data_IF_050765674699
#
_entry.id   IF_050765674699
#
_cell.length_a   1.000
_cell.length_b   1.000
_cell.length_c   1.000
_cell.angle_alpha   90.00
_cell.angle_beta   90.00
_cell.angle_gamma   90.00
#
_symmetry.space_group_name_H-M   'P 1'
#
loop_
_entity.id
_entity.type
_entity.pdbx_description
1 polymer ?
#
# COMPACT_ATOMS: atom_id res chain seq x y z
N UNK A 1 3.22 -22.47 -13.03
CA UNK A 1 2.87 -22.79 -11.60
C UNK A 1 1.14 -22.26 -12.00
N UNK A 2 0.73 -23.28 -12.70
CA UNK A 2 -0.54 -23.02 -12.66
C UNK A 2 -2.17 -22.99 -11.97
N UNK A 3 -1.52 -23.42 -10.68
CA UNK A 3 -2.31 -24.37 -9.37
C UNK A 3 -2.23 -23.20 -8.59
N UNK A 4 -1.17 -22.17 -8.23
CA UNK A 4 -0.42 -21.23 -7.78
C UNK A 4 -1.09 -20.12 -8.00
N UNK A 5 -1.01 -19.17 -6.57
CA UNK A 5 -2.09 -17.75 -6.83
C UNK A 5 -0.56 -17.21 -6.78
N UNK A 6 -0.54 -16.51 -8.46
CA UNK A 6 0.46 -15.70 -8.97
C UNK A 6 -0.06 -13.65 -9.14
N UNK A 7 0.70 -13.51 -8.45
CA UNK A 7 0.03 -11.78 -8.02
C UNK A 7 1.27 -11.25 -8.16
N UNK A 8 0.76 -9.41 -8.49
CA UNK A 8 1.33 -8.62 -8.90
C UNK A 8 1.89 -7.63 -8.37
N UNK A 9 2.85 -7.01 -7.82
CA UNK A 9 2.98 -5.83 -7.34
C UNK A 9 3.75 -4.54 -7.58
N UNK A 10 3.30 -3.61 -8.41
CA UNK A 10 4.08 -2.86 -8.70
C UNK A 10 3.65 -1.68 -8.61
N UNK A 11 3.89 0.23 -8.60
CA UNK A 11 2.91 1.14 -8.73
C UNK A 11 1.86 1.13 -9.40
N UNK A 12 1.01 1.74 -8.96
CA UNK A 12 -0.57 1.63 -9.22
C UNK A 12 -1.15 2.88 -10.22
N UNK A 13 0.44 3.52 -10.43
CA UNK A 13 -0.20 4.76 -11.18
C UNK A 13 0.13 4.67 -12.25
N UNK A 14 -0.79 5.28 -13.50
CA UNK A 14 -0.50 5.48 -14.67
C UNK A 14 -0.03 6.66 -14.87
N UNK A 15 -0.35 7.74 -13.99
CA UNK A 15 0.64 8.76 -13.76
C UNK A 15 1.07 9.27 -12.11
N UNK A 16 2.28 9.47 -11.68
CA UNK A 16 2.55 10.15 -10.62
C UNK A 16 3.04 11.29 -10.45
N UNK A 17 3.06 12.05 -9.56
CA UNK A 17 3.55 13.14 -9.55
C UNK A 17 3.86 13.20 -8.00
N UNK A 18 5.32 12.86 -7.21
CA UNK A 18 5.27 12.69 -6.37
C UNK A 18 5.13 14.49 -5.30
N UNK A 19 4.83 14.95 -4.45
CA UNK A 19 4.87 16.28 -3.70
C UNK A 19 5.90 16.69 -3.25
N UNK A 20 6.38 17.91 -3.49
CA UNK A 20 7.65 18.62 -3.87
C UNK A 20 7.98 19.70 -3.66
N UNK A 21 8.46 20.65 -2.85
CA UNK A 21 8.44 21.84 -2.52
C UNK A 21 9.97 22.42 -3.52
N UNK A 22 10.31 23.00 -4.58
CA UNK A 22 11.50 23.74 -4.94
C UNK A 22 11.50 25.72 -4.35
N UNK A 23 12.55 25.76 -3.59
CA UNK A 23 12.84 26.59 -2.56
C UNK A 23 13.26 27.75 -3.30
N UNK A 24 14.24 27.54 -4.44
CA UNK A 24 14.63 28.17 -5.13
C UNK A 24 13.71 29.08 -6.31
N UNK A 25 12.86 28.54 -6.36
CA UNK A 25 11.16 29.02 -7.34
C UNK A 25 9.85 29.35 -6.85
N UNK A 26 9.90 29.17 -5.53
CA UNK A 26 8.70 29.24 -4.32
C UNK A 26 8.13 28.30 -5.12
N UNK A 27 7.75 27.32 -5.78
CA UNK A 27 7.25 26.66 -6.14
C UNK A 27 6.86 25.11 -5.69
N UNK A 28 5.58 25.24 -4.80
CA UNK A 28 5.13 23.90 -4.06
C UNK A 28 4.67 23.12 -5.31
N UNK A 29 4.38 21.73 -5.83
CA UNK A 29 4.39 20.91 -6.42
C UNK A 29 3.26 19.84 -5.68
N UNK A 30 1.54 20.06 -5.75
CA UNK A 30 0.94 19.19 -5.08
C UNK A 30 1.53 17.17 -6.10
N UNK A 31 0.99 16.67 -4.72
CA UNK A 31 0.38 15.01 -5.37
C UNK A 31 -0.44 15.03 -6.28
N UNK A 32 0.24 15.03 -7.18
CA UNK A 32 -0.86 14.46 -8.75
C UNK A 32 -0.94 12.42 -9.11
N UNK A 33 -1.95 12.21 -9.17
CA UNK A 33 -1.98 10.64 -9.36
C UNK A 33 -3.09 10.25 -10.61
N UNK A 34 -2.63 9.62 -11.18
CA UNK A 34 -3.99 8.88 -11.92
C UNK A 34 -3.80 7.09 -11.89
N UNK A 35 -4.48 6.54 -11.00
CA UNK A 35 -4.59 4.92 -10.61
C UNK A 35 -5.14 4.36 -11.70
N UNK A 36 -4.43 3.18 -11.31
CA UNK A 36 -4.82 2.35 -12.65
C UNK A 36 -5.42 1.13 -11.91
N UNK A 37 -6.50 0.87 -11.99
CA UNK A 37 -7.75 -0.22 -11.20
C UNK A 37 -7.39 -0.86 -11.14
N UNK A 38 -7.17 -1.40 -12.27
CA UNK A 38 -6.36 -3.42 -12.31
C UNK A 38 -5.61 -3.30 -11.61
N UNK A 39 -4.21 -2.24 -12.06
CA UNK A 39 -3.08 -2.81 -11.06
C UNK A 39 -3.12 -2.30 -9.36
N UNK A 40 -3.98 -1.73 -9.15
CA UNK A 40 -4.45 -1.35 -7.67
C UNK A 40 -5.14 -2.84 -7.24
N UNK A 41 -6.13 -3.11 -7.69
CA UNK A 41 -6.66 -4.73 -7.50
C UNK A 41 -5.71 -5.59 -7.83
N UNK A 42 -4.60 -6.03 -8.30
CA UNK A 42 -3.33 -6.83 -8.00
C UNK A 42 -2.54 -6.51 -7.12
N UNK A 43 -2.39 -5.65 -6.65
CA UNK A 43 -2.11 -5.20 -5.48
C UNK A 43 -2.23 -5.17 -4.39
N UNK A 44 -3.85 -5.10 -4.10
CA UNK A 44 -4.48 -5.59 -2.88
C UNK A 44 -4.62 -7.09 -2.86
N UNK A 45 -4.96 -7.52 -4.38
CA UNK A 45 -4.51 -8.69 -3.96
C UNK A 45 -3.52 -9.74 -3.66
N UNK A 46 -2.50 -9.20 -4.26
CA UNK A 46 -1.02 -9.48 -3.43
C UNK A 46 -0.95 -9.14 -1.74
N UNK A 47 -1.16 -8.81 -0.92
CA UNK A 47 -1.63 -8.59 0.04
C UNK A 47 -2.32 -9.68 0.80
N UNK A 48 -3.01 -10.26 0.46
CA UNK A 48 -4.01 -10.74 1.29
C UNK A 48 -3.72 -12.71 1.76
N UNK A 49 -2.55 -13.19 1.20
CA UNK A 49 -1.73 -14.15 1.17
C UNK A 49 -2.23 -15.04 2.70
N UNK A 50 -3.61 -15.23 1.97
CA UNK A 50 -4.64 -16.86 2.65
C UNK A 50 -3.85 -18.15 1.88
N UNK A 51 -3.02 -18.08 0.81
CA UNK A 51 -2.39 -19.47 0.59
C UNK A 51 -0.99 -19.14 0.85
N UNK A 52 -0.19 -20.53 0.96
CA UNK A 52 0.90 -20.57 0.98
C UNK A 52 1.89 -20.68 -0.38
N UNK A 53 1.10 -21.09 -1.33
CA UNK A 53 1.69 -21.35 -2.85
C UNK A 53 1.37 -20.03 -3.60
N UNK A 54 1.96 -19.05 -3.40
CA UNK A 54 1.93 -17.66 -3.66
C UNK A 54 3.45 -17.38 -4.70
N UNK A 55 2.95 -16.85 -5.44
CA UNK A 55 3.76 -16.26 -6.26
C UNK A 55 3.76 -14.46 -6.17
N UNK A 56 4.57 -13.50 -5.93
CA UNK A 56 4.28 -12.15 -6.04
C UNK A 56 5.30 -11.49 -6.80
N UNK A 57 5.16 -10.93 -8.46
CA UNK A 57 6.05 -10.75 -9.23
C UNK A 57 5.93 -8.90 -8.67
N UNK A 58 7.30 -8.31 -8.39
CA UNK A 58 6.67 -6.97 -7.22
C UNK A 58 8.31 -5.77 -8.44
N UNK A 59 7.62 -4.54 -8.78
CA UNK A 59 8.96 -3.55 -8.66
C UNK A 59 9.52 -3.68 -7.26
N UNK A 60 10.51 -2.67 -7.35
CA UNK A 60 11.21 -2.01 -5.83
C UNK A 60 10.14 -1.00 -4.85
N UNK A 61 9.03 -1.41 -5.77
CA UNK A 61 7.48 -0.73 -5.02
C UNK A 61 7.67 -1.80 -3.71
N UNK A 62 7.83 -2.54 -3.68
CA UNK A 62 7.68 -3.93 -2.62
C UNK A 62 8.44 -3.05 -1.45
N UNK A 63 9.41 -2.39 -1.11
CA UNK A 63 10.55 -1.61 -0.38
C UNK A 63 9.16 -0.34 0.19
N UNK A 64 8.36 0.21 -0.27
CA UNK A 64 7.59 1.16 0.00
C UNK A 64 6.97 1.27 1.07
N UNK A 65 6.49 2.15 1.79
CA UNK A 65 6.13 1.86 2.78
C UNK A 65 3.96 1.87 2.75
N UNK A 66 3.67 0.54 3.35
CA UNK A 66 2.32 -0.11 3.47
C UNK A 66 1.96 0.67 4.77
N UNK A 67 0.69 -0.09 5.37
CA UNK A 67 -0.14 -0.02 6.47
C UNK A 67 0.29 -1.38 7.20
N UNK A 68 -0.04 -1.15 8.42
CA UNK A 68 0.27 -2.61 9.09
C UNK A 68 -0.70 -3.58 8.72
N UNK A 69 0.17 -4.73 8.12
CA UNK A 69 -0.41 -6.31 7.97
C UNK A 69 -1.40 -6.70 8.91
N UNK A 70 -0.87 -6.75 10.35
CA UNK A 70 -1.97 -7.20 11.44
C UNK A 70 -2.82 -6.11 11.78
N UNK A 71 -3.09 -5.05 11.55
CA UNK A 71 -3.82 -3.70 11.97
C UNK A 71 -5.09 -4.00 10.20
N UNK A 72 -4.68 -4.47 9.18
CA UNK A 72 -5.21 -4.96 8.36
C UNK A 72 -6.07 -6.13 8.36
N UNK A 73 -5.52 -7.35 8.81
CA UNK A 73 -5.96 -8.34 9.03
C UNK A 73 -7.00 -8.49 9.94
N UNK A 74 -6.50 -7.33 11.40
CA UNK A 74 -7.73 -7.21 12.02
C UNK A 74 -8.61 -6.81 11.51
N UNK A 75 -9.05 -5.23 11.18
CA UNK A 75 -10.04 -5.15 10.74
C UNK A 75 -10.99 -5.57 9.40
N UNK A 76 -10.66 -6.88 9.00
CA UNK A 76 -11.34 -7.85 8.43
C UNK A 76 -12.59 -7.91 8.60
N UNK A 77 -13.62 -8.15 7.90
CA UNK A 77 -15.05 -8.51 8.43
C UNK A 77 -15.31 -10.08 8.04
N UNK A 78 -15.51 -10.75 8.66
CA UNK A 78 -15.44 -12.12 8.57
C UNK A 78 -17.62 -12.40 8.84
N UNK A 79 -17.65 -12.68 7.58
CA UNK A 79 -19.36 -13.32 7.51
C UNK A 79 -19.95 -14.63 7.48
N UNK A 80 -20.69 -15.14 7.91
CA UNK A 80 -21.09 -16.51 7.45
C UNK A 80 -22.28 -16.46 7.77
N UNK A 81 -23.40 -17.43 6.97
CA UNK A 81 -24.46 -17.95 7.36
C UNK A 81 -24.80 -18.26 8.40
N UNK A 82 -25.63 -18.08 8.98
CA UNK A 82 -26.16 -18.20 10.65
C UNK A 82 -26.13 -17.11 11.62
N UNK A 83 -25.23 -16.23 10.86
CA UNK A 83 -24.51 -15.40 12.18
C UNK A 83 -25.44 -14.23 12.80
N UNK A 84 -26.07 -14.24 13.83
CA UNK A 84 -26.91 -13.22 14.18
C UNK A 84 -26.10 -11.37 14.27
N UNK A 85 -26.58 -10.62 13.37
CA UNK A 85 -25.35 -9.39 13.12
C UNK A 85 -26.93 -8.53 12.70
N UNK A 86 -27.31 -7.27 12.76
CA UNK A 86 -27.74 -6.83 11.91
C UNK A 86 -27.40 -6.10 10.47
N UNK A 87 -27.91 -6.33 9.78
CA UNK A 87 -27.39 -5.39 8.52
C UNK A 87 -26.49 -4.27 8.52
N UNK A 88 -26.99 -3.02 9.57
CA UNK A 88 -26.96 -1.90 9.76
C UNK A 88 -25.49 -1.34 10.09
N UNK A 89 -25.16 -2.61 11.31
CA UNK A 89 -23.79 -3.01 11.85
C UNK A 89 -22.89 -3.59 10.89
N UNK A 90 -23.06 -4.30 9.89
CA UNK A 90 -22.52 -4.69 8.86
C UNK A 90 -21.68 -3.37 7.99
N UNK A 91 -22.99 -2.67 7.68
CA UNK A 91 -22.97 -1.63 6.55
C UNK A 91 -21.84 -0.38 7.46
N UNK A 92 -22.22 -0.26 8.81
CA UNK A 92 -21.08 0.62 9.34
C UNK A 92 -19.97 0.13 9.41
N UNK A 93 -19.65 -1.51 9.76
CA UNK A 93 -17.90 -1.80 9.64
C UNK A 93 -17.37 -1.46 8.57
N UNK A 94 -18.23 -1.99 7.14
CA UNK A 94 -18.11 -1.40 5.88
C UNK A 94 -17.04 -0.10 5.95
N UNK A 95 -18.09 0.83 6.28
CA UNK A 95 -17.56 2.35 6.38
C UNK A 95 -15.95 2.44 7.11
N UNK A 96 -15.87 1.61 8.45
CA UNK A 96 -15.40 2.13 9.16
C UNK A 96 -13.66 1.34 8.22
N UNK A 97 -13.98 0.29 7.70
CA UNK A 97 -12.80 -0.63 6.91
C UNK A 97 -13.05 0.19 5.01
N UNK A 98 -13.25 1.82 5.14
CA UNK A 98 -13.57 2.24 3.84
C UNK A 98 -13.84 1.92 2.76
N UNK A 99 -14.98 1.39 3.12
CA UNK A 99 -16.12 1.02 1.96
C UNK A 99 -16.59 2.66 1.78
N UNK A 100 -16.88 2.64 0.47
CA UNK A 100 -18.02 3.71 0.13
C UNK A 100 -19.83 3.09 -0.18
N UNK A 101 -20.71 3.30 0.49
CA UNK A 101 -21.74 3.05 -0.10
C UNK A 101 -22.62 3.83 -1.76
N UNK A 102 -22.97 3.00 -2.35
CA UNK A 102 -22.92 3.24 -3.86
C UNK A 102 -23.53 2.14 -4.22
N UNK A 103 -25.66 2.65 -4.18
CA UNK A 103 -26.35 1.76 -4.80
C UNK A 103 -26.47 2.19 -6.38
N UNK A 104 -26.15 2.99 -7.31
CA UNK A 104 -26.20 3.27 -8.61
C UNK A 104 -24.88 3.13 -9.29
N UNK A 105 -23.71 3.50 -8.87
CA UNK A 105 -22.30 2.37 -9.52
C UNK A 105 -21.58 2.03 -8.74
N UNK A 106 -21.91 0.29 -8.99
CA UNK A 106 -21.38 -0.44 -7.90
C UNK A 106 -19.98 -1.16 -8.18
N UNK A 107 -18.78 -0.40 -7.81
CA UNK A 107 -17.44 -1.00 -8.67
C UNK A 107 -16.72 -0.83 -6.72
N UNK A 108 -15.36 -1.68 -7.18
CA UNK A 108 -14.59 -2.05 -6.00
C UNK A 108 -14.69 -0.85 -5.12
N UNK A 109 -14.47 -1.45 -4.19
CA UNK A 109 -14.16 -0.83 -2.54
C UNK A 109 -16.14 0.13 -2.43
N UNK A 110 -16.98 -0.05 -3.03
CA UNK A 110 -18.33 -0.01 -2.68
C UNK A 110 -18.92 -1.31 -2.31
N UNK A 111 -20.17 -0.95 -1.55
CA UNK A 111 -21.16 -1.78 -1.23
C UNK A 111 -22.64 -1.03 -1.54
N UNK A 112 -23.45 -1.79 -1.93
CA UNK A 112 -24.45 -1.54 -2.25
C UNK A 112 -26.51 -2.27 -1.52
N UNK A 113 -27.17 -1.83 -1.14
CA UNK A 113 -28.38 -1.73 -0.43
C UNK A 113 -29.66 -2.41 -1.28
N UNK A 114 -30.07 -3.60 -1.37
CA UNK A 114 -31.35 -3.28 -1.85
C UNK A 114 -32.83 -4.38 -1.12
N UNK A 115 -33.15 -3.50 -0.01
CA UNK A 115 -34.61 -4.19 0.76
C UNK A 115 -33.19 -5.47 1.85
N UNK A 116 -33.40 -6.18 1.68
CA UNK A 116 -32.38 -7.35 2.81
C UNK A 116 -30.67 -7.50 2.18
N UNK A 117 -31.02 -7.12 0.72
CA UNK A 117 -29.76 -7.75 0.46
C UNK A 117 -28.93 -6.38 0.52
N UNK A 118 -27.44 -7.19 0.89
CA UNK A 118 -26.48 -6.18 0.98
C UNK A 118 -25.20 -6.75 0.32
N UNK A 119 -25.16 -6.52 -0.99
CA UNK A 119 -24.15 -6.69 -2.22
C UNK A 119 -22.55 -5.66 -2.01
N UNK A 120 -21.76 -6.64 -2.14
CA UNK A 120 -20.14 -6.01 -1.42
C UNK A 120 -19.48 -6.29 -2.96
N UNK A 121 -18.53 -5.09 -3.05
CA UNK A 121 -17.56 -5.52 -4.27
C UNK A 121 -16.20 -5.23 -3.43
N UNK A 122 -15.23 -6.37 -3.58
CA UNK A 122 -14.09 -6.29 -2.93
C UNK A 122 -12.89 -5.46 -3.49
N UNK A 123 -11.73 -5.18 -2.85
CA UNK A 123 -10.60 -4.44 -3.43
C UNK A 123 -10.36 -5.15 -4.30
N UNK A 124 -8.92 -6.56 -3.83
CA UNK A 124 -8.96 -7.42 -4.50
C UNK A 124 -9.48 -8.42 -5.63
N UNK A 125 -11.26 -8.31 -5.97
CA UNK A 125 -11.94 -9.26 -6.71
C UNK A 125 -12.03 -8.17 -7.83
N UNK A 126 -11.81 -9.30 -9.31
CA UNK A 126 -11.98 -8.78 -10.36
C UNK A 126 -13.29 -8.36 -11.17
N UNK A 127 -13.89 -9.43 -10.91
CA UNK A 127 -15.59 -9.00 -11.66
C UNK A 127 -16.48 -10.12 -10.21
N UNK A 128 -16.30 -10.22 -9.43
CA UNK A 128 -16.92 -11.04 -8.49
C UNK A 128 -17.24 -9.96 -7.06
N UNK A 129 -18.27 -10.12 -6.73
CA UNK A 129 -19.12 -9.76 -5.46
C UNK A 129 -19.73 -10.49 -4.63
N UNK A 130 -19.51 -10.38 -3.45
CA UNK A 130 -20.37 -10.93 -2.58
C UNK A 130 -21.61 -10.45 -2.11
N UNK A 131 -23.08 -11.09 -2.39
CA UNK A 131 -24.45 -11.02 -2.16
C UNK A 131 -24.51 -11.81 -0.95
N UNK A 132 -24.69 -11.18 0.41
CA UNK A 132 -25.24 -10.94 1.64
C UNK A 132 -26.81 -10.50 2.05
N UNK A 133 -27.67 -11.79 2.02
CA UNK A 133 -29.15 -11.52 2.19
C UNK A 133 -29.81 -11.93 3.86
N UNK A 134 -30.00 -11.09 4.10
CA UNK A 134 -30.65 -11.53 5.60
C UNK A 134 -31.58 -11.76 5.85
N UNK A 135 -32.18 -12.22 6.82
CA UNK A 135 -33.44 -12.53 7.64
C UNK A 135 -33.64 -11.91 8.74
N UNK A 136 -34.73 -10.91 8.80
CA UNK A 136 -34.38 -9.88 10.04
C UNK A 136 -33.03 -9.72 10.51
N UNK A 137 -32.43 -10.03 11.73
CA UNK A 137 -30.67 -9.70 12.38
C UNK A 137 -30.26 -11.12 12.06
N UNK A 138 -30.37 -11.66 11.27
CA UNK A 138 -29.28 -12.71 11.02
C UNK A 138 -28.73 -13.29 9.54
N UNK A 139 -27.67 -13.51 9.34
CA UNK A 139 -27.13 -13.84 7.90
C UNK A 139 -28.28 -15.12 7.04
N UNK A 140 -28.96 -15.35 6.49
CA UNK A 140 -29.42 -16.48 5.89
C UNK A 140 -28.82 -16.60 4.90
N UNK A 141 -27.93 -16.14 3.84
CA UNK A 141 -27.25 -16.37 2.80
C UNK A 141 -26.23 -15.70 2.46
N UNK A 142 -25.12 -16.32 2.07
CA UNK A 142 -23.72 -15.31 1.31
C UNK A 142 -23.74 -16.33 -0.09
N UNK A 143 -23.55 -15.55 -0.97
CA UNK A 143 -23.31 -16.08 -2.55
C UNK A 143 -22.34 -14.95 -3.14
N UNK A 144 -21.01 -15.58 -3.89
CA UNK A 144 -20.17 -14.88 -5.31
C UNK A 144 -20.88 -14.40 -6.52
N UNK A 145 -21.20 -13.29 -6.66
CA UNK A 145 -21.94 -12.96 -7.88
C UNK A 145 -21.01 -12.62 -8.60
N UNK A 146 -21.64 -12.39 -10.30
CA UNK A 146 -20.82 -11.64 -11.22
C UNK A 146 -21.44 -10.17 -10.70
N UNK A 147 -20.24 -9.13 -10.74
CA UNK A 147 -20.62 -7.68 -10.10
C UNK A 147 -21.32 -7.17 -11.21
N UNK A 148 -21.06 -7.72 -12.60
CA UNK A 148 -21.35 -6.93 -13.51
C UNK A 148 -23.09 -7.14 -14.07
N UNK A 149 -23.26 -8.41 -13.83
CA UNK A 149 -24.73 -9.33 -14.35
C UNK A 149 -25.56 -9.53 -13.21
N UNK A 150 -24.94 -9.37 -12.12
CA UNK A 150 -25.38 -10.37 -10.61
C UNK A 150 -25.89 -12.14 -10.54
N UNK A 151 -25.05 -12.61 -11.72
CA UNK A 151 -25.84 -13.89 -12.19
C UNK A 151 -24.67 -14.40 -10.81
N UNK A 152 -25.00 -15.08 -10.10
CA UNK A 152 -24.56 -16.36 -8.97
C UNK A 152 -23.49 -17.09 -9.77
N UNK A 153 -22.45 -16.81 -8.84
CA UNK A 153 -21.19 -17.90 -9.63
C UNK A 153 -21.12 -19.07 -8.86
N UNK A 154 -21.34 -18.81 -7.30
CA UNK A 154 -21.41 -19.46 -5.87
C UNK A 154 -21.54 -19.39 -4.93
N UNK A 155 -21.85 -20.24 -4.24
CA UNK A 155 -22.65 -20.50 -2.89
C UNK A 155 -21.12 -20.23 -1.70
N UNK A 156 -21.37 -19.23 -0.84
CA UNK A 156 -20.42 -19.40 0.37
C UNK A 156 -20.60 -19.86 1.70
N UNK A 157 -19.94 -20.45 2.53
CA UNK A 157 -20.35 -20.79 3.49
C UNK A 157 -19.35 -19.41 4.67
N UNK A 158 -18.73 -18.64 3.79
CA UNK A 158 -17.77 -18.04 4.81
C UNK A 158 -17.45 -16.62 3.21
N UNK A 159 -17.79 -15.65 4.14
CA UNK A 159 -16.74 -14.15 3.19
C UNK A 159 -15.90 -13.58 4.14
N UNK A 160 -14.81 -13.24 3.44
CA UNK A 160 -13.82 -12.46 4.36
C UNK A 160 -13.88 -11.21 3.57
N UNK A 161 -13.64 -9.68 4.19
CA UNK A 161 -14.01 -8.79 3.50
C UNK A 161 -12.78 -8.18 4.25
N UNK A 162 -12.03 -7.44 3.38
CA UNK A 162 -10.78 -6.74 3.97
C UNK A 162 -10.83 -5.25 3.82
N UNK A 163 -10.11 -4.21 4.41
CA UNK A 163 -10.10 -2.97 4.12
C UNK A 163 -10.08 -2.57 2.62
N UNK A 164 -10.75 -1.61 1.86
CA UNK A 164 -10.30 -0.77 0.98
C UNK A 164 -9.47 -0.13 1.08
N UNK A 165 -8.33 0.42 1.97
CA UNK A 165 -7.31 0.83 1.84
C UNK A 165 -5.86 0.26 2.81
N UNK A 166 -4.97 -0.16 2.11
CA UNK A 166 -4.29 -0.31 3.09
C UNK A 166 -3.62 0.29 4.57
N UNK A 167 -4.03 1.78 4.82
CA UNK A 167 -3.95 2.53 5.70
C UNK A 167 -5.40 3.01 6.43
N UNK A 168 -6.30 1.93 6.21
CA UNK A 168 -7.39 1.87 7.40
C UNK A 168 -7.01 0.93 8.68
N UNK A 169 -7.62 2.63 9.41
CA UNK A 169 -7.57 2.19 11.18
C UNK A 169 -8.72 2.65 12.13
N UNK A 170 -8.75 1.87 12.61
CA UNK A 170 -9.78 1.70 13.52
C UNK A 170 -10.15 3.12 14.50
N UNK A 171 -11.38 3.74 14.82
CA UNK A 171 -11.57 4.62 15.32
C UNK A 171 -10.89 5.41 16.51
N UNK A 172 -10.79 3.84 17.18
CA UNK A 172 -10.07 4.60 18.54
C UNK A 172 -8.55 4.98 18.61
N UNK A 173 -7.76 4.12 17.72
CA UNK A 173 -6.60 4.84 16.89
C UNK A 173 -6.62 6.24 16.20
N UNK A 174 -7.83 6.05 15.58
CA UNK A 174 -7.44 7.34 14.92
C UNK A 174 -8.05 8.48 15.84
N UNK A 175 -8.68 8.06 16.81
CA UNK A 175 -8.93 9.45 17.84
C UNK A 175 -7.80 9.93 18.92
N UNK A 176 -6.89 9.16 19.19
CA UNK A 176 -5.70 8.72 19.97
C UNK A 176 -4.11 9.28 19.14
N UNK A 177 -4.31 9.05 17.50
CA UNK A 177 -3.42 9.63 16.82
C UNK A 177 -3.88 11.01 16.19
N UNK A 178 -4.74 11.98 16.66
CA UNK A 178 -5.09 13.08 16.15
C UNK A 178 -4.94 13.93 17.26
N UNK A 179 -4.85 13.78 18.84
CA UNK A 179 -4.43 14.29 19.50
C UNK A 179 -2.91 14.02 19.59
N UNK A 180 -1.78 13.11 19.17
CA UNK A 180 -0.55 13.33 18.41
C UNK A 180 -0.32 14.39 17.60
N UNK A 181 -0.87 14.15 16.52
CA UNK A 181 -0.80 14.83 15.10
C UNK A 181 -0.53 16.46 15.80
N UNK A 182 -1.72 17.15 16.32
CA UNK A 182 -1.80 18.05 17.00
C UNK A 182 -0.69 18.68 17.92
N UNK A 183 -0.67 18.05 18.67
CA UNK A 183 0.82 18.57 20.07
C UNK A 183 1.96 18.33 18.88
N UNK A 184 2.44 17.88 18.21
CA UNK A 184 3.49 17.66 16.93
C UNK A 184 3.31 19.02 15.77
N UNK A 185 1.96 19.18 15.41
CA UNK A 185 1.62 20.27 15.07
C UNK A 185 2.16 21.65 15.88
N UNK A 186 1.57 22.20 16.65
CA UNK A 186 2.00 22.81 17.88
C UNK A 186 3.09 22.94 17.82
N UNK A 187 3.87 21.88 18.36
CA UNK A 187 5.70 21.38 18.56
C UNK A 187 6.06 22.28 17.39
N UNK A 188 5.88 21.79 16.01
CA UNK A 188 6.57 22.60 15.05
C UNK A 188 6.20 23.98 14.78
N UNK A 189 5.17 24.22 14.95
CA UNK A 189 4.64 25.38 14.54
C UNK A 189 5.31 26.50 15.40
N UNK A 190 5.40 26.34 16.92
CA UNK A 190 6.53 27.05 17.91
C UNK A 190 7.61 27.02 17.51
N UNK A 191 8.47 26.12 16.86
CA UNK A 191 9.83 25.89 16.83
C UNK A 191 9.93 27.10 15.39
N UNK A 192 8.79 26.88 14.37
CA UNK A 192 8.87 27.52 13.44
C UNK A 192 8.92 29.34 14.10
N UNK A 193 8.85 29.46 14.59
CA UNK A 193 8.21 30.89 15.23
C UNK A 193 9.31 31.09 16.20
N UNK A 194 10.09 30.41 16.90
CA UNK A 194 11.41 30.66 17.66
C UNK A 194 12.03 31.12 16.56
N UNK A 195 12.07 30.64 15.27
CA UNK A 195 13.27 30.50 14.08
C UNK A 195 12.89 31.61 13.21
N UNK A 196 11.63 32.67 13.58
CA UNK A 196 11.39 33.77 12.59
C UNK A 196 10.96 33.46 11.24
N UNK A 197 10.42 31.95 11.35
CA UNK A 197 9.30 31.79 10.42
C UNK A 197 8.12 31.68 10.33
N UNK A 198 7.48 33.00 10.22
CA UNK A 198 6.02 32.93 10.48
C UNK A 198 5.31 32.71 9.44
N UNK A 199 5.69 32.28 7.92
CA UNK A 199 4.92 32.07 6.86
C UNK A 199 4.83 30.29 6.77
N UNK A 200 5.92 29.80 7.82
CA UNK A 200 6.22 28.41 7.89
C UNK A 200 5.12 27.76 9.10
N UNK A 201 5.14 28.39 9.64
CA UNK A 201 4.44 28.24 10.97
C UNK A 201 2.63 28.35 10.45
N UNK A 202 2.07 29.62 10.22
CA UNK A 202 0.96 29.70 9.29
C UNK A 202 0.89 28.14 8.67
N UNK A 203 1.60 27.96 7.40
CA UNK A 203 1.36 26.62 6.77
C UNK A 203 1.28 25.57 7.40
N UNK A 204 2.21 25.65 8.10
CA UNK A 204 1.85 23.54 8.67
C UNK A 204 0.23 23.82 9.65
N UNK A 205 0.32 24.98 10.34
CA UNK A 205 -1.33 25.10 11.15
C UNK A 205 -2.45 24.55 10.04
N UNK A 206 -2.65 25.67 8.90
CA UNK A 206 -3.24 24.95 7.95
C UNK A 206 -3.43 23.98 7.83
N UNK A 207 -2.10 23.54 6.90
CA UNK A 207 -2.16 22.33 6.56
C UNK A 207 -2.86 20.80 7.39
N UNK A 208 -2.28 21.28 8.24
CA UNK A 208 -2.02 19.55 9.31
C UNK A 208 -3.81 19.65 9.92
N UNK A 209 -4.21 21.72 10.47
CA UNK A 209 -5.74 21.20 10.90
C UNK A 209 -6.38 20.65 9.38
N UNK A 210 -6.63 21.21 8.06
CA UNK A 210 -7.26 20.35 7.30
C UNK A 210 -7.06 19.36 6.82
N UNK A 211 -5.95 18.30 7.35
CA UNK A 211 -5.94 17.05 6.98
C UNK A 211 -6.56 16.36 8.32
N UNK A 212 -6.44 16.60 9.19
CA UNK A 212 -6.78 16.52 11.04
C UNK A 212 -8.93 16.56 10.40
N UNK A 213 -8.98 17.57 9.66
CA UNK A 213 -10.71 17.69 9.52
C UNK A 213 -10.92 16.59 8.61
N UNK A 214 -10.45 16.16 7.64
CA UNK A 214 -10.41 15.18 6.92
C UNK A 214 -10.75 13.86 7.41
N UNK A 215 -9.35 13.67 8.04
CA UNK A 215 -9.85 12.60 8.59
C UNK A 215 -10.53 11.99 9.51
N UNK A 216 -11.08 13.07 10.20
CA UNK A 216 -12.51 13.11 11.03
C UNK A 216 -13.90 13.02 10.13
N UNK A 217 -14.14 13.62 9.67
CA UNK A 217 -15.41 13.69 8.84
C UNK A 217 -15.30 12.49 7.63
N UNK A 218 -14.83 12.18 6.97
CA UNK A 218 -14.38 10.88 6.18
C UNK A 218 -13.31 9.84 6.42
N UNK A 219 -12.73 9.36 7.30
CA UNK A 219 -11.75 8.74 7.68
C UNK A 219 -10.42 8.67 7.04
N UNK A 220 -10.32 10.01 5.99
CA UNK A 220 -8.87 10.16 5.27
C UNK A 220 -8.89 11.50 4.67
N UNK A 221 -7.31 11.57 4.19
CA UNK A 221 -7.04 12.88 3.46
C UNK A 221 -5.80 12.41 2.46
N UNK A 222 -5.69 13.80 1.84
CA UNK A 222 -4.67 13.63 0.61
C UNK A 222 -2.90 13.44 1.32
N UNK A 223 -2.46 12.30 1.39
CA UNK A 223 -1.52 12.05 1.43
C UNK A 223 -1.38 11.65 3.54
N UNK A 224 -2.32 10.78 3.65
CA UNK A 224 -2.74 10.23 4.58
C UNK A 224 -1.40 9.81 5.25
N UNK A 225 -0.96 9.34 4.29
CA UNK A 225 0.53 7.91 4.41
C UNK A 225 1.92 9.06 5.20
N UNK A 226 1.66 9.95 5.19
CA UNK A 226 2.41 11.30 6.03
C UNK A 226 2.18 11.32 7.52
N UNK A 227 1.00 10.12 7.62
CA UNK A 227 0.97 10.20 9.16
C UNK A 227 1.01 8.99 9.62
N UNK A 228 1.28 7.84 8.84
CA UNK A 228 1.32 6.92 9.14
C UNK A 228 1.53 6.20 10.53
N UNK A 229 2.56 6.53 11.11
CA UNK A 229 3.11 6.32 12.00
C UNK A 229 2.33 6.97 13.27
N UNK A 230 1.62 7.80 13.50
CA UNK A 230 0.80 7.65 14.13
C UNK A 230 -0.28 6.77 14.89
N UNK A 231 -0.73 6.19 13.43
CA UNK A 231 -1.87 4.96 13.77
C UNK A 231 -1.23 3.93 13.86
N UNK A 232 -0.20 3.48 13.17
CA UNK A 232 1.00 2.35 13.71
C UNK A 232 1.30 1.97 15.20
N UNK A 233 1.69 3.62 15.81
CA UNK A 233 2.26 3.30 16.84
C UNK A 233 3.93 3.26 16.93
N UNK A 234 4.43 3.43 15.66
CA UNK A 234 5.92 3.34 15.55
C UNK A 234 6.90 4.74 16.41
N UNK A 235 7.80 4.73 16.71
CA UNK A 235 8.53 5.86 16.84
C UNK A 235 9.14 6.54 16.00
N UNK A 236 9.36 7.45 16.01
CA UNK A 236 10.23 8.46 14.91
C UNK A 236 11.73 7.58 14.44
N UNK A 237 11.66 7.40 13.19
CA UNK A 237 12.72 6.84 12.53
C UNK A 237 12.98 5.21 12.23
N UNK A 238 11.84 4.98 13.12
CA UNK A 238 11.79 3.11 12.96
C UNK A 238 10.98 2.91 11.79
N UNK A 239 11.94 1.86 10.86
CA UNK A 239 11.13 1.42 9.32
C UNK A 239 9.87 0.87 8.89
N UNK A 240 9.41 1.77 8.24
CA UNK A 240 7.90 1.23 8.31
C UNK A 240 7.54 -0.17 7.73
N UNK A 241 6.17 -0.48 7.85
CA UNK A 241 6.14 -1.58 7.01
C UNK A 241 5.31 -1.55 5.59
N UNK A 242 6.01 -2.74 5.25
CA UNK A 242 6.39 -2.51 3.56
C UNK A 242 5.64 -3.75 2.93
N UNK A 243 5.48 -4.43 1.70
CA UNK A 243 4.89 -5.45 0.95
C UNK A 243 5.79 -7.23 1.89
N UNK A 244 6.62 -6.84 2.04
CA UNK A 244 7.84 -7.85 2.72
C UNK A 244 7.38 -8.16 4.42
N UNK A 245 6.57 -7.34 4.89
CA UNK A 245 6.21 -7.86 5.77
C UNK A 245 4.98 -8.44 6.19
N UNK A 246 3.85 -8.38 4.73
CA UNK A 246 2.65 -9.39 4.58
C UNK A 246 3.31 -10.69 4.45
N UNK A 247 4.33 -11.10 3.76
CA UNK A 247 4.86 -12.23 3.60
C UNK A 247 5.35 -13.85 5.16
N UNK A 248 5.08 -14.98 5.32
CA UNK A 248 5.76 -15.76 5.98
C UNK A 248 7.03 -15.64 6.25
N UNK A 249 7.83 -15.81 7.17
CA UNK A 249 9.32 -15.56 7.64
C UNK A 249 9.83 -16.33 6.99
N UNK A 250 9.24 -17.51 6.36
CA UNK A 250 10.19 -18.37 5.73
C UNK A 250 10.18 -18.41 3.59
N UNK A 251 9.93 -16.82 3.41
CA UNK A 251 9.84 -16.66 2.06
C UNK A 251 11.21 -16.91 1.50
N UNK A 252 10.97 -17.11 0.20
CA UNK A 252 12.45 -16.83 -0.75
C UNK A 252 12.45 -15.82 -1.62
N UNK A 253 13.02 -14.58 -1.59
CA UNK A 253 13.08 -13.51 -2.38
C UNK A 253 14.03 -14.22 -3.44
N UNK A 254 13.73 -13.93 -5.10
CA UNK A 254 14.24 -13.98 -5.94
C UNK A 254 14.62 -12.22 -6.82
N UNK A 255 15.62 -12.11 -6.78
CA UNK A 255 16.26 -10.65 -7.24
C UNK A 255 16.36 -10.71 -8.86
N UNK A 256 15.69 -10.50 -9.76
CA UNK A 256 16.34 -10.35 -11.08
C UNK A 256 17.03 -9.46 -11.21
N UNK A 257 18.03 -9.62 -12.53
CA UNK A 257 18.80 -8.22 -12.52
C UNK A 257 19.24 -7.78 -11.79
N UNK A 258 20.04 -8.52 -10.66
CA UNK A 258 20.24 -8.27 -9.27
C UNK A 258 21.86 -6.90 -9.14
N UNK A 259 22.59 -7.03 -10.32
CA UNK A 259 23.65 -6.13 -10.78
C UNK A 259 22.80 -4.58 -10.23
N UNK A 260 21.67 -4.14 -11.29
CA UNK A 260 20.95 -3.34 -10.98
C UNK A 260 20.15 -2.87 -10.17
N UNK A 261 19.39 -4.19 -9.44
CA UNK A 261 18.38 -4.11 -8.64
C UNK A 261 18.76 -3.68 -7.21
N UNK A 262 20.18 -4.38 -7.09
CA UNK A 262 20.14 -4.14 -5.37
C UNK A 262 20.99 -2.64 -5.28
N UNK A 263 21.96 -2.21 -6.29
CA UNK A 263 21.32 -0.74 -5.90
C UNK A 263 21.34 0.20 -6.38
N UNK A 264 19.74 0.09 -6.91
CA UNK A 264 18.99 0.64 -6.79
C UNK A 264 17.78 0.77 -5.41
N UNK A 265 17.75 -0.32 -4.87
CA UNK A 265 17.29 -0.49 -3.69
C UNK A 265 18.16 -0.17 -2.89
N UNK A 266 19.30 0.18 -2.62
CA UNK A 266 20.08 0.89 -1.94
C UNK A 266 20.01 2.43 -1.95
N UNK A 267 19.55 3.12 -3.21
CA UNK A 267 19.73 4.24 -3.49
C UNK A 267 17.89 4.68 -3.18
N UNK A 268 17.09 4.56 -3.09
CA UNK A 268 15.67 4.97 -3.11
C UNK A 268 15.89 5.70 -1.69
N UNK A 269 16.00 5.48 -0.43
CA UNK A 269 16.05 5.98 0.50
C UNK A 269 16.73 7.65 0.55
N UNK A 270 17.48 7.77 0.02
CA UNK A 270 17.94 8.83 -0.25
C UNK A 270 17.19 10.06 -0.73
N UNK A 271 16.65 9.52 -2.19
CA UNK A 271 16.08 10.48 -3.24
C UNK A 271 14.85 10.96 -2.34
N UNK A 272 14.34 9.98 -1.49
CA UNK A 272 12.67 10.20 -0.84
C UNK A 272 13.08 11.12 0.18
N UNK A 273 13.77 11.07 1.15
CA UNK A 273 14.46 11.84 2.34
C UNK A 273 14.67 13.37 1.57
N UNK A 274 15.48 13.60 0.58
CA UNK A 274 16.01 14.90 -0.34
C UNK A 274 15.09 15.37 -0.14
N UNK A 275 13.63 14.98 -0.73
CA UNK A 275 12.69 15.88 -1.31
C UNK A 275 11.77 15.75 -0.32
N UNK A 276 10.82 15.30 1.11
CA UNK A 276 10.96 15.36 1.96
C UNK A 276 11.88 16.33 3.18
N UNK A 277 12.91 16.45 2.91
CA UNK A 277 13.38 17.58 3.91
C UNK A 277 13.07 19.30 3.42
N UNK A 278 13.09 19.57 1.88
CA UNK A 278 12.42 20.31 1.27
C UNK A 278 10.91 20.59 2.09
N UNK A 279 10.01 19.67 2.34
CA UNK A 279 8.31 19.53 2.62
C UNK A 279 8.59 20.14 3.88
N UNK A 280 9.43 19.19 5.02
CA UNK A 280 9.26 19.84 6.12
C UNK A 280 9.99 21.35 6.91
N UNK A 281 11.00 21.58 6.53
CA UNK A 281 11.56 22.47 6.17
C UNK A 281 11.08 23.92 5.83
N UNK A 282 9.83 23.94 4.91
CA UNK A 282 9.68 25.13 4.55
C UNK A 282 8.05 24.64 4.77
N UNK A 283 7.40 23.71 6.26
CA UNK A 283 5.99 23.60 6.53
C UNK A 283 5.46 23.29 5.61
N UNK A 284 5.42 22.43 4.99
CA UNK A 284 4.33 21.90 4.23
C UNK A 284 4.09 20.29 4.72
N UNK A 285 4.74 19.91 5.33
CA UNK A 285 4.45 18.93 6.21
C UNK A 285 5.38 18.53 7.61
N UNK A 286 4.78 17.76 8.58
CA UNK A 286 5.69 17.37 9.75
C UNK A 286 6.28 16.36 9.42
N UNK A 287 7.57 16.50 10.43
CA UNK A 287 8.48 15.99 10.50
C UNK A 287 8.36 14.00 10.71
N UNK A 288 7.11 13.74 10.70
CA UNK A 288 6.08 12.68 10.74
C UNK A 288 6.30 11.69 9.22
N UNK A 289 6.25 12.67 8.51
CA UNK A 289 6.50 12.32 6.33
C UNK A 289 8.06 12.08 6.33
N UNK A 290 8.45 12.15 7.39
CA UNK A 290 10.26 11.26 6.90
C UNK A 290 9.91 9.62 7.35
N UNK A 291 9.11 9.32 8.44
CA UNK A 291 8.81 7.69 8.89
C UNK A 291 7.75 7.00 7.77
N UNK A 292 7.11 7.86 6.76
CA UNK A 292 6.33 7.15 5.40
C UNK A 292 7.47 7.29 4.47
N UNK A 293 8.36 6.26 4.28
CA UNK A 293 9.56 5.97 3.44
C UNK A 293 9.84 4.30 2.77
N UNK A 294 10.28 4.15 1.67
CA UNK A 294 11.36 3.19 1.60
C UNK A 294 12.36 2.91 2.80
N UNK A 295 12.38 1.24 2.67
CA UNK A 295 13.41 1.06 3.42
C UNK A 295 14.54 1.30 3.47
N UNK A 296 15.76 1.47 4.37
CA UNK A 296 17.03 1.80 4.03
C UNK A 296 17.45 0.12 3.33
N UNK A 297 18.53 0.19 2.81
CA UNK A 297 19.56 -1.18 2.56
C UNK A 297 19.47 -2.00 3.64
N UNK A 298 20.49 -1.61 4.76
CA UNK A 298 20.41 -2.62 5.69
C UNK A 298 18.95 -3.16 6.66
N UNK A 299 18.00 -2.31 6.86
CA UNK A 299 16.97 -2.55 7.21
C UNK A 299 16.00 -3.51 6.22
N UNK A 300 16.30 -3.72 4.92
CA UNK A 300 15.56 -4.48 4.01
C UNK A 300 16.47 -5.66 4.33
N UNK A 301 17.80 -5.68 4.33
CA UNK A 301 18.69 -6.71 4.42
C UNK A 301 18.12 -7.86 5.55
N UNK A 302 18.04 -6.89 6.67
CA UNK A 302 17.30 -7.72 7.87
C UNK A 302 15.84 -8.85 7.98
N UNK A 303 14.98 -8.20 6.88
CA UNK A 303 13.91 -8.96 6.67
C UNK A 303 13.86 -9.63 5.52
N UNK A 304 14.92 -10.20 5.13
CA UNK A 304 14.88 -10.97 4.26
C UNK A 304 15.68 -12.38 4.50
N UNK A 305 14.88 -13.90 4.98
CA UNK A 305 15.14 -14.73 5.24
C UNK A 305 16.34 -15.51 4.35
N UNK A 306 16.30 -15.65 3.11
CA UNK A 306 16.81 -16.04 2.09
C UNK A 306 16.80 -15.20 0.78
N UNK A 307 17.59 -15.21 0.12
CA UNK A 307 17.86 -14.39 -1.29
C UNK A 307 18.13 -15.38 -2.09
N UNK A 308 17.75 -15.45 -3.46
CA UNK A 308 18.71 -15.83 -4.52
C UNK A 308 18.75 -14.45 -5.81
N UNK A 309 19.82 -13.67 -6.02
CA UNK A 309 20.30 -13.15 -6.92
C UNK A 309 20.90 -14.01 -8.22
N UNK A 310 20.21 -13.31 -9.55
CA UNK A 310 19.62 -13.61 -10.37
C UNK A 310 20.19 -12.65 -11.59
N UNK A 311 21.38 -13.06 -12.49
CA UNK A 311 21.85 -12.02 -13.15
C UNK A 311 22.89 -12.21 -14.57
N UNK A 312 23.53 -11.58 -15.62
CA UNK A 312 24.27 -12.44 -16.23
C UNK A 312 25.22 -12.00 -16.01
N UNK A 313 25.67 -10.45 -15.25
CA UNK A 313 26.70 -9.66 -15.09
C UNK A 313 26.71 -9.53 -13.39
N UNK A 314 26.49 -10.49 -12.97
CA UNK A 314 26.67 -10.49 -10.79
C UNK A 314 27.80 -9.28 -10.61
N UNK A 315 27.11 -8.63 -9.67
CA UNK A 315 28.17 -7.38 -9.19
C UNK A 315 28.70 -8.01 -7.97
N UNK A 316 30.03 -7.39 -7.86
CA UNK A 316 31.04 -7.36 -6.40
C UNK A 316 30.01 -7.76 -5.19
N UNK A 317 29.34 -7.47 -4.93
CA UNK A 317 28.46 -7.22 -3.56
C UNK A 317 27.14 -8.67 -3.54
N UNK A 318 26.89 -9.25 -4.88
CA UNK A 318 25.83 -10.31 -4.50
C UNK A 318 27.58 -11.59 -4.42
N UNK A 319 28.63 -11.26 -5.22
CA UNK A 319 29.39 -12.45 -5.72
C UNK A 319 30.25 -12.49 -4.19
N UNK A 320 30.10 -11.51 -3.32
CA UNK A 320 31.31 -11.62 -2.00
C UNK A 320 30.11 -12.00 -1.00
N UNK A 321 28.95 -11.93 -1.29
CA UNK A 321 27.54 -12.44 0.26
C UNK A 321 27.25 -13.91 -0.64
N UNK A 322 27.24 -14.47 -1.65
CA UNK A 322 26.90 -15.60 -1.98
C UNK A 322 27.40 -17.14 -1.35
N UNK A 323 27.11 -17.66 -0.87
CA UNK A 323 27.67 -18.63 -0.32
C UNK A 323 27.63 -19.66 -1.44
N UNK A 324 26.92 -19.59 -2.86
CA UNK A 324 27.21 -20.55 -3.62
C UNK A 324 26.53 -19.58 -4.87
N UNK A 325 27.24 -19.85 -5.79
CA UNK A 325 27.25 -19.78 -7.15
C UNK A 325 27.07 -20.45 -8.83
N UNK A 326 26.23 -20.83 -9.10
CA UNK A 326 25.58 -21.93 -10.07
C UNK A 326 25.51 -20.88 -11.64
N UNK A 327 26.39 -21.18 -12.62
CA UNK A 327 26.41 -20.81 -13.97
C UNK A 327 25.24 -21.36 -14.63
N UNK A 328 24.31 -21.07 -15.80
CA UNK A 328 23.61 -21.58 -16.46
C UNK A 328 24.41 -21.00 -17.85
N UNK A 329 24.91 -21.43 -18.54
CA UNK A 329 25.90 -21.08 -19.59
C UNK A 329 25.08 -21.47 -21.15
N UNK A 330 24.31 -22.50 -20.91
CA UNK A 330 23.07 -23.23 -21.91
C UNK A 330 22.22 -22.68 -22.54
N UNK A 331 22.00 -22.11 -23.01
CA UNK A 331 20.79 -21.34 -24.26
C UNK A 331 19.67 -22.40 -24.97
N UNK A 332 18.76 -22.96 -23.84
CA UNK A 332 18.29 -24.17 -25.13
C UNK A 332 17.22 -23.74 -25.61
N UNK A 333 16.80 -22.59 -26.29
CA UNK A 333 15.93 -21.91 -27.15
C UNK A 333 16.38 -22.13 -28.69
N UNK A 334 17.54 -22.29 -29.10
CA UNK A 334 18.29 -22.31 -30.23
C UNK A 334 18.36 -21.13 -31.19
N UNK A 335 17.79 -20.21 -30.13
CA UNK A 335 18.07 -18.54 -30.32
C UNK A 335 19.38 -18.04 -30.43
N UNK A 336 20.30 -17.80 -31.40
CA UNK A 336 21.61 -17.19 -31.43
C UNK A 336 21.21 -15.55 -31.08
N UNK A 337 22.09 -15.13 -30.55
CA UNK A 337 22.85 -13.62 -30.49
C UNK A 337 22.57 -12.77 -31.55
N UNK A 338 22.08 -11.43 -32.31
CA UNK A 338 21.92 -10.50 -33.06
C UNK A 338 23.34 -10.40 -33.78
N UNK A 339 23.38 -10.85 -35.05
CA UNK A 339 24.80 -10.21 -35.20
C UNK A 339 24.63 -8.44 -35.33
N UNK A 340 25.95 -8.45 -34.77
CA UNK A 340 26.28 -6.48 -34.17
C UNK A 340 27.96 -6.16 -35.23
N UNK A 341 26.95 -4.92 -35.85
CA UNK A 341 28.14 -4.29 -36.60
C UNK A 341 28.72 -2.94 -36.07
N UNK A 342 30.04 -2.83 -35.70
CA UNK A 342 30.36 -1.44 -34.96
C UNK A 342 31.01 -0.36 -35.90
N UNK A 343 30.25 0.17 -36.09
CA UNK A 343 30.67 1.37 -37.35
C UNK A 343 31.04 3.02 -36.49
N UNK A 344 32.23 3.34 -36.88
CA UNK A 344 32.79 4.53 -36.54
C UNK A 344 31.45 5.58 -36.84
N UNK A 345 31.58 6.39 -36.00
CA UNK A 345 30.66 7.29 -35.89
C UNK A 345 31.49 8.79 -36.64
N UNK A 346 30.71 9.05 -37.63
CA UNK A 346 31.27 10.06 -38.51
C UNK A 346 30.75 11.56 -38.24
#
# INVERSE_FOLDING_TARGET
FPDSAVEYFVSYYDYYQPEAYIASSDTYIEKTTAVNEEIDRLRHSATLNERRDVIIVSSVSCIYALGDPTEYLKLSISLRPGMEIERNEVMRRLVEIQFQRNDMDFQRGTFRVRGDILDIFPMGSKNSAYRVSFFGDEIDRITEINALTGELLAVCDHAAIFPATHYATGAEKLKSAMGNIEADMHRQKQMFLDNEQPLEAERIEQRVTHDMEMMLEIGYCNGIENYARYFDGRKPGEPPYTLIDYFPKDFLLIVDESHVTIPQIGAMYRGDLARKTELVKYGFRLPSAFDNRPLTFDEFLTRIPQMLCVSATPGQWELQRASQVAEQILRPTGLVDPEVTVRPIE
#
